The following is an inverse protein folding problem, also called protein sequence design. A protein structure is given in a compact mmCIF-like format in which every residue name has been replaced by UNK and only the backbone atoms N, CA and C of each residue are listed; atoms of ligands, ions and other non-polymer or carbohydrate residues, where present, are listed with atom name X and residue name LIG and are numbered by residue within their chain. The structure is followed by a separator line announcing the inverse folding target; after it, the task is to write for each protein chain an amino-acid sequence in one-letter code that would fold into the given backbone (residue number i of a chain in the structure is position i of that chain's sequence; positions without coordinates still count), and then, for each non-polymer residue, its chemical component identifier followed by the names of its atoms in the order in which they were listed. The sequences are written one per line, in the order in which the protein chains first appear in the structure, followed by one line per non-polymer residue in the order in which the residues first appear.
data_IF_518011889094
#
_entry.id   IF_518011889094
#
_cell.length_a   1.000
_cell.length_b   1.000
_cell.length_c   1.000
_cell.angle_alpha   90.00
_cell.angle_beta   90.00
_cell.angle_gamma   90.00
#
_symmetry.space_group_name_H-M   'P 1'
#
loop_
_entity.id
_entity.type
_entity.pdbx_description
1 polymer ?
#
# COMPACT_ATOMS: atom_id res chain seq x y z
N UNK A 1 -11.03 -6.38 -13.78
CA UNK A 1 -10.69 -7.34 -13.53
C UNK A 1 -8.96 -7.02 -14.14
N UNK A 2 -8.15 -7.05 -13.25
CA UNK A 2 -6.47 -6.97 -13.53
C UNK A 2 -5.69 -8.34 -13.72
N UNK A 3 -5.19 -8.68 -14.43
CA UNK A 3 -4.66 -9.63 -14.98
C UNK A 3 -3.15 -9.34 -14.72
N UNK A 4 -1.86 -10.44 -13.72
CA UNK A 4 -1.04 -10.06 -13.46
C UNK A 4 -0.53 -11.98 -13.44
N UNK A 5 0.12 -12.18 -14.60
CA UNK A 5 1.22 -13.65 -14.47
C UNK A 5 0.08 -14.92 -14.67
N UNK A 6 -0.89 -14.33 -15.13
CA UNK A 6 -2.08 -15.42 -15.44
C UNK A 6 -3.12 -16.04 -14.17
N UNK A 7 -2.57 -15.03 -13.08
CA UNK A 7 -3.50 -14.87 -11.67
C UNK A 7 -4.60 -13.73 -12.38
N UNK A 8 -5.75 -13.93 -12.00
CA UNK A 8 -7.06 -13.42 -11.94
C UNK A 8 -6.81 -12.45 -10.29
N UNK A 9 -6.32 -11.33 -10.27
CA UNK A 9 -6.84 -10.67 -9.21
C UNK A 9 -8.21 -9.44 -9.82
N UNK A 10 -8.80 -9.59 -8.57
CA UNK A 10 -9.75 -8.98 -7.99
C UNK A 10 -9.29 -7.54 -7.35
N UNK A 11 -9.28 -6.51 -8.05
CA UNK A 11 -9.01 -4.96 -7.29
C UNK A 11 -10.14 -5.09 -6.41
N UNK A 12 -9.23 -4.84 -4.73
CA UNK A 12 -10.61 -4.60 -3.92
C UNK A 12 -10.95 -3.18 -4.33
N UNK A 13 -11.50 -2.63 -3.56
CA UNK A 13 -12.28 -1.36 -3.56
C UNK A 13 -10.96 -0.32 -3.39
N UNK A 14 -10.31 0.15 -4.08
CA UNK A 14 -8.93 1.02 -4.11
C UNK A 14 -9.56 2.11 -3.02
N UNK A 15 -8.94 2.61 -2.60
CA UNK A 15 -9.33 3.65 -1.51
C UNK A 15 -9.58 5.37 -2.65
N UNK A 16 -10.60 5.05 -3.43
CA UNK A 16 -10.94 5.90 -4.41
C UNK A 16 -11.94 7.07 -3.83
N UNK A 17 -10.91 8.67 -3.69
CA UNK A 17 -11.25 9.48 -3.39
C UNK A 17 -11.57 9.93 -1.88
N UNK A 18 -10.51 8.85 -1.37
CA UNK A 18 -10.50 9.04 0.24
C UNK A 18 -8.91 9.35 0.73
N UNK A 19 -8.74 10.61 1.95
CA UNK A 19 -7.27 10.42 1.86
C UNK A 19 -6.52 9.66 2.72
N UNK A 20 -5.65 9.27 1.44
CA UNK A 20 -4.39 8.19 1.57
C UNK A 20 -3.30 9.00 2.29
N UNK A 21 -2.93 9.10 3.34
CA UNK A 21 -1.46 9.62 4.28
C UNK A 21 -0.12 8.55 3.55
N UNK A 22 0.71 9.11 3.00
CA UNK A 22 1.96 8.86 3.47
C UNK A 22 2.48 8.99 3.94
N UNK A 23 3.16 8.65 5.17
CA UNK A 23 3.95 8.91 6.39
C UNK A 23 5.46 7.93 5.79
N UNK A 24 6.53 9.47 6.71
CA UNK A 24 8.05 8.76 6.56
C UNK A 24 7.86 8.10 7.64
N UNK A 25 8.26 6.65 7.89
CA UNK A 25 9.49 6.04 8.43
C UNK A 25 10.35 6.54 9.30
N UNK A 26 11.30 5.82 10.21
CA UNK A 26 12.70 6.12 10.44
C UNK A 26 13.61 5.99 9.36
N UNK A 27 13.26 5.02 8.53
CA UNK A 27 14.01 4.41 7.65
C UNK A 27 13.94 4.76 6.58
N UNK A 28 15.13 5.47 5.98
CA UNK A 28 14.96 6.55 4.67
C UNK A 28 14.31 5.77 3.62
N UNK A 29 13.53 6.26 2.39
CA UNK A 29 12.92 5.36 1.76
C UNK A 29 12.06 4.47 1.90
N UNK A 30 11.53 4.16 3.17
CA UNK A 30 10.44 3.60 3.73
C UNK A 30 8.87 4.52 4.28
N UNK A 31 8.25 4.06 3.54
CA UNK A 31 6.88 4.39 4.15
C UNK A 31 5.23 4.35 4.40
N UNK A 32 4.97 4.37 5.23
CA UNK A 32 3.91 3.90 5.64
C UNK A 32 2.41 4.47 4.84
N UNK A 33 1.52 3.19 4.58
CA UNK A 33 0.68 3.94 3.60
C UNK A 33 -0.83 3.88 4.61
N UNK A 34 -1.43 4.84 5.59
CA UNK A 34 -2.16 4.80 6.53
C UNK A 34 -3.66 5.63 5.81
N UNK A 35 -4.79 5.01 6.01
CA UNK A 35 -6.10 5.17 6.05
C UNK A 35 -6.98 5.62 7.07
N UNK A 36 -7.37 6.73 7.37
CA UNK A 36 -7.44 7.56 8.63
C UNK A 36 -6.51 7.44 9.03
N UNK A 37 -6.94 6.72 10.58
CA UNK A 37 -5.75 5.94 11.97
C UNK A 37 -5.73 4.71 11.44
N UNK A 38 -5.63 3.91 10.83
CA UNK A 38 -5.08 2.45 10.45
C UNK A 38 -3.81 2.61 9.60
N UNK A 39 -2.92 1.74 9.94
CA UNK A 39 -1.86 1.86 8.87
C UNK A 39 -2.32 0.20 7.89
N UNK A 40 -2.11 0.30 6.95
CA UNK A 40 -2.94 -0.43 5.91
C UNK A 40 -1.88 -0.71 5.11
N UNK A 41 -1.16 -0.41 5.06
CA UNK A 41 0.63 -0.69 3.70
C UNK A 41 2.21 0.01 4.24
N UNK A 42 3.19 -0.70 3.31
CA UNK A 42 4.41 -0.02 3.60
C UNK A 42 4.73 -0.02 2.45
N UNK A 43 5.35 1.40 1.79
CA UNK A 43 5.99 1.36 0.60
C UNK A 43 7.39 1.17 0.75
N UNK A 44 8.54 0.41 0.29
CA UNK A 44 9.69 0.39 -0.09
C UNK A 44 10.39 0.34 -1.06
N UNK A 45 10.86 2.11 -1.29
CA UNK A 45 11.53 2.72 -2.45
C UNK A 45 13.26 1.89 -2.46
N UNK A 46 14.09 1.16 -1.93
CA UNK A 46 14.97 0.75 -2.13
C UNK A 46 14.71 -0.62 -2.40
N UNK A 47 13.68 -1.67 -1.80
CA UNK A 47 13.32 -2.76 -2.59
C UNK A 47 12.59 -2.76 -3.69
N UNK A 48 11.88 -1.40 -4.12
CA UNK A 48 10.52 -1.31 -5.13
C UNK A 48 9.52 -2.04 -4.81
N UNK A 49 8.80 -1.87 -4.03
CA UNK A 49 7.99 -2.98 -3.16
C UNK A 49 6.85 -2.12 -2.44
N UNK A 50 5.55 -2.78 -2.42
CA UNK A 50 4.59 -1.93 -1.94
C UNK A 50 3.73 -3.07 -1.20
N UNK A 51 3.93 -3.13 0.23
CA UNK A 51 2.87 -4.36 1.03
C UNK A 51 1.82 -3.63 1.68
N UNK A 52 0.10 -4.34 1.07
CA UNK A 52 -0.58 -3.67 1.94
C UNK A 52 -1.52 -4.67 2.26
N UNK A 53 -2.36 -4.62 3.26
CA UNK A 53 -2.88 -5.12 4.15
C UNK A 53 -2.96 -4.50 5.47
N UNK A 54 -3.89 -5.91 6.26
CA UNK A 54 -3.82 -5.85 8.11
C UNK A 54 -2.47 -6.05 8.77
N UNK A 55 -2.51 -5.40 9.15
CA UNK A 55 -1.23 -5.72 10.02
C UNK A 55 0.30 -5.57 9.19
N UNK A 56 0.14 -4.86 8.39
CA UNK A 56 1.83 -4.77 7.96
C UNK A 56 2.53 -3.07 8.27
#
# INVERSE_FOLDING_TARGET
KLSFRGSSLKAGKAFRGEYEGLKETMEDGCYEVWWYSTKVGVIDLKNKSITMGKGC
#
